data_IF_211344110295
#
_entry.id   IF_211344110295
#
_cell.length_a   1.000
_cell.length_b   1.000
_cell.length_c   1.000
_cell.angle_alpha   90.00
_cell.angle_beta   90.00
_cell.angle_gamma   90.00
#
_symmetry.space_group_name_H-M   'P 1'
#
loop_
_entity.id
_entity.type
_entity.pdbx_description
1 polymer ?
#
# COMPACT_ATOMS: atom_id res chain seq x y z
N UNK A 1 -71.04 33.00 -15.10
CA UNK A 1 -70.83 31.52 -14.52
C UNK A 1 -69.25 30.85 -15.30
N UNK A 2 -68.26 31.20 -14.99
CA UNK A 2 -67.41 30.72 -15.67
C UNK A 2 -66.68 29.78 -14.88
N UNK A 3 -66.37 28.17 -15.23
CA UNK A 3 -65.97 26.93 -14.22
C UNK A 3 -64.49 27.00 -14.44
N UNK A 4 -63.54 26.99 -13.18
CA UNK A 4 -62.52 27.10 -12.96
C UNK A 4 -61.71 25.91 -13.37
N UNK A 5 -60.37 26.47 -14.42
CA UNK A 5 -59.66 24.99 -15.17
C UNK A 5 -58.41 24.62 -13.35
N UNK A 6 -58.94 23.32 -13.95
CA UNK A 6 -58.16 22.47 -12.90
C UNK A 6 -56.51 22.30 -13.89
N UNK A 7 -55.78 23.01 -12.91
CA UNK A 7 -54.40 23.12 -12.82
C UNK A 7 -53.74 21.70 -12.75
N UNK A 8 -53.88 20.71 -13.97
CA UNK A 8 -52.92 19.33 -14.07
C UNK A 8 -51.72 19.82 -13.15
N UNK A 9 -51.23 19.62 -12.23
CA UNK A 9 -49.62 19.93 -11.31
C UNK A 9 -49.35 18.19 -12.07
N UNK A 10 -48.19 18.31 -12.70
CA UNK A 10 -47.90 16.91 -13.54
C UNK A 10 -46.84 16.41 -12.28
N UNK A 11 -46.75 15.49 -11.62
CA UNK A 11 -46.16 15.09 -10.19
C UNK A 11 -44.45 14.48 -11.36
N UNK A 12 -43.60 15.01 -12.17
CA UNK A 12 -42.49 14.69 -12.54
C UNK A 12 -41.95 14.02 -11.61
N UNK A 13 -41.78 12.28 -11.77
CA UNK A 13 -41.12 11.45 -11.06
C UNK A 13 -39.35 11.89 -11.37
N UNK A 14 -39.40 12.19 -9.27
CA UNK A 14 -37.98 12.22 -9.59
C UNK A 14 -37.15 10.76 -9.54
N UNK A 15 -36.15 11.25 -10.82
CA UNK A 15 -35.18 10.32 -11.62
C UNK A 15 -33.79 10.60 -10.59
N UNK A 16 -33.51 9.77 -9.62
CA UNK A 16 -32.23 10.33 -8.76
C UNK A 16 -30.86 10.33 -9.83
N UNK A 17 -30.17 11.93 -9.79
CA UNK A 17 -28.89 11.59 -10.52
C UNK A 17 -27.87 10.15 -10.56
N UNK A 18 -27.88 9.50 -11.42
CA UNK A 18 -26.36 8.53 -10.79
C UNK A 18 -25.49 8.83 -9.87
N UNK A 19 -25.09 8.67 -9.12
CA UNK A 19 -23.92 9.20 -8.19
C UNK A 19 -23.04 8.68 -8.71
N UNK A 20 -21.76 8.73 -9.06
CA UNK A 20 -20.78 8.56 -9.10
C UNK A 20 -18.99 9.04 -7.95
N UNK A 21 -18.44 7.96 -8.30
CA UNK A 21 -17.11 8.04 -7.90
C UNK A 21 -16.33 9.86 -7.93
N UNK A 22 -15.70 10.29 -6.59
CA UNK A 22 -15.29 11.22 -7.09
C UNK A 22 -13.70 10.59 -8.18
N UNK A 23 -13.46 11.68 -9.24
CA UNK A 23 -12.45 11.10 -10.25
C UNK A 23 -11.39 11.47 -9.32
N UNK A 24 -10.00 10.62 -9.87
CA UNK A 24 -8.90 10.55 -9.21
C UNK A 24 -9.06 9.39 -8.06
N UNK A 25 -10.27 8.85 -7.29
CA UNK A 25 -10.15 7.83 -6.02
C UNK A 25 -10.62 6.91 -6.31
N UNK A 26 -9.86 5.53 -5.83
CA UNK A 26 -10.35 4.35 -6.56
C UNK A 26 -10.46 3.14 -5.94
N UNK A 27 -11.67 2.70 -6.26
CA UNK A 27 -12.76 1.98 -5.08
C UNK A 27 -11.89 0.43 -6.10
N UNK A 28 -11.75 -0.21 -4.45
CA UNK A 28 -11.41 -1.72 -4.67
C UNK A 28 -12.88 -2.39 -4.54
N UNK A 29 -13.20 -3.54 -6.25
CA UNK A 29 -14.25 -3.75 -6.29
C UNK A 29 -13.65 -5.51 -6.02
N UNK A 30 -15.22 -6.42 -6.11
CA UNK A 30 -15.15 -7.54 -5.78
C UNK A 30 -13.96 -8.09 -6.91
N UNK A 31 -13.79 -7.64 -8.48
CA UNK A 31 -13.21 -8.15 -9.37
C UNK A 31 -11.47 -7.86 -9.24
N UNK A 32 -11.20 -6.76 -8.27
CA UNK A 32 -9.73 -5.99 -8.30
C UNK A 32 -9.28 -7.36 -6.53
N UNK A 33 -10.25 -7.28 -6.08
CA UNK A 33 -10.36 -7.52 -4.34
C UNK A 33 -9.16 -8.74 -4.50
N UNK A 34 -9.59 -9.93 -5.12
CA UNK A 34 -8.40 -11.08 -5.15
C UNK A 34 -6.97 -10.58 -5.07
N UNK A 35 -6.73 -9.83 -5.84
CA UNK A 35 -5.00 -9.25 -6.11
C UNK A 35 -4.38 -8.40 -4.97
N UNK A 36 -5.42 -7.71 -4.64
CA UNK A 36 -5.65 -6.66 -3.41
C UNK A 36 -4.98 -7.51 -2.24
N UNK A 37 -6.40 -8.31 -1.96
CA UNK A 37 -6.26 -9.23 -0.93
C UNK A 37 -4.66 -10.22 -0.65
N UNK A 38 -4.22 -10.65 -2.07
CA UNK A 38 -3.05 -11.23 -1.88
C UNK A 38 -2.06 -10.44 -1.76
N UNK A 39 -2.00 -9.07 -2.01
CA UNK A 39 -1.13 -8.29 -1.79
C UNK A 39 -0.73 -7.74 -0.27
N UNK A 40 -1.77 -7.68 0.54
CA UNK A 40 -2.20 -7.27 1.77
C UNK A 40 -1.58 -8.65 2.57
N UNK A 41 -1.93 -9.15 2.17
CA UNK A 41 -2.02 -10.66 3.12
C UNK A 41 -0.22 -11.12 2.93
N UNK A 42 0.49 -10.57 1.77
CA UNK A 42 1.70 -11.01 1.51
C UNK A 42 2.36 -9.90 2.35
N UNK A 43 2.29 -8.33 2.39
CA UNK A 43 3.00 -7.64 3.25
C UNK A 43 3.12 -7.59 4.69
N UNK A 44 1.82 -8.08 5.05
CA UNK A 44 1.54 -8.32 6.39
C UNK A 44 1.85 -9.64 6.95
N UNK A 45 2.70 -10.48 6.02
CA UNK A 45 3.26 -11.82 6.49
C UNK A 45 4.36 -11.66 6.27
N UNK A 46 5.48 -10.74 5.60
CA UNK A 46 6.48 -10.12 5.86
C UNK A 46 7.02 -9.18 6.96
N UNK A 47 5.41 -8.17 7.47
CA UNK A 47 5.48 -7.75 8.58
C UNK A 47 6.11 -8.33 9.53
N UNK A 48 4.99 -9.61 10.06
CA UNK A 48 5.54 -10.23 11.51
C UNK A 48 6.45 -11.45 10.93
N UNK A 49 7.20 -11.70 10.02
CA UNK A 49 8.66 -12.63 9.80
C UNK A 49 9.89 -11.27 10.20
N UNK A 50 9.32 -10.20 10.15
CA UNK A 50 10.67 -9.46 10.23
C UNK A 50 10.44 -8.82 11.70
N UNK A 51 9.89 -8.85 12.59
CA UNK A 51 9.27 -8.75 13.34
C UNK A 51 8.62 -7.19 13.66
N UNK A 52 7.84 -6.85 12.81
CA UNK A 52 7.53 -5.36 12.51
C UNK A 52 6.24 -5.40 13.31
N UNK A 53 5.59 -4.63 14.20
CA UNK A 53 4.27 -4.47 14.56
C UNK A 53 3.18 -3.30 14.31
N UNK A 54 1.92 -4.05 13.63
CA UNK A 54 1.18 -3.20 12.98
C UNK A 54 0.89 -1.66 13.77
N UNK A 55 1.10 -0.53 13.48
CA UNK A 55 0.08 0.89 13.17
C UNK A 55 -0.64 1.01 12.60
N UNK A 56 -1.82 1.83 13.48
CA UNK A 56 -2.76 2.64 12.23
C UNK A 56 -2.91 4.12 12.70
N UNK A 57 -3.05 5.22 12.10
CA UNK A 57 -2.85 6.24 12.26
C UNK A 57 -4.29 7.16 12.09
N UNK A 58 -4.78 7.79 12.61
CA UNK A 58 -6.05 8.80 11.89
C UNK A 58 -5.92 8.82 10.23
N UNK A 59 -6.95 9.18 9.70
CA UNK A 59 -7.50 9.36 8.25
C UNK A 59 -7.15 11.17 8.60
N UNK A 60 -7.77 11.83 9.24
CA UNK A 60 -7.44 13.09 9.64
C UNK A 60 -6.70 13.36 10.63
N UNK A 61 -5.41 14.17 10.27
CA UNK A 61 -4.95 15.22 11.06
C UNK A 61 -4.83 16.51 11.31
N UNK A 62 -4.37 16.79 12.08
CA UNK A 62 -4.42 18.79 12.23
C UNK A 62 -3.19 19.17 10.72
N UNK A 63 -3.97 19.95 10.41
CA UNK A 63 -3.19 19.90 9.03
C UNK A 63 -1.78 20.43 9.07
N UNK A 64 -1.86 21.56 10.44
CA UNK A 64 -0.04 21.97 10.75
C UNK A 64 0.80 20.99 10.91
N UNK A 65 0.74 19.43 11.14
CA UNK A 65 1.31 18.10 11.10
C UNK A 65 2.17 18.46 9.50
N UNK A 66 1.23 18.25 8.82
CA UNK A 66 2.29 18.54 7.25
C UNK A 66 2.74 19.31 6.82
N UNK A 67 2.49 20.80 7.59
CA UNK A 67 3.07 21.95 7.29
C UNK A 67 4.59 21.75 8.03
N UNK A 68 4.97 21.55 9.32
CA UNK A 68 5.54 21.11 10.18
C UNK A 68 6.78 20.08 9.55
N UNK A 69 6.09 19.03 8.98
CA UNK A 69 6.87 18.09 8.13
C UNK A 69 7.18 18.10 7.22
N UNK A 70 6.62 19.09 6.00
CA UNK A 70 7.62 19.38 4.54
C UNK A 70 8.15 20.39 5.30
N UNK A 71 7.97 21.47 5.92
CA UNK A 71 9.40 22.42 6.81
C UNK A 71 10.51 21.51 7.14
N UNK A 72 10.25 20.89 7.69
CA UNK A 72 11.63 20.00 8.77
C UNK A 72 12.08 19.76 7.69
N UNK A 73 11.84 18.61 6.50
CA UNK A 73 12.41 18.07 5.66
C UNK A 73 12.78 18.97 4.60
N UNK A 74 12.79 20.19 4.28
CA UNK A 74 12.81 21.51 3.36
C UNK A 74 11.96 20.81 1.74
N UNK A 75 11.19 20.21 2.22
CA UNK A 75 10.13 19.30 1.15
C UNK A 75 9.27 20.70 0.17
N UNK A 76 8.76 20.31 -1.02
CA UNK A 76 7.53 20.95 -1.32
C UNK A 76 6.50 20.63 -0.85
N UNK A 77 5.69 21.44 -0.86
CA UNK A 77 4.70 20.84 0.22
C UNK A 77 3.53 20.25 -0.47
N UNK A 78 2.88 18.77 -0.54
CA UNK A 78 1.90 18.28 -1.17
C UNK A 78 0.62 19.13 -0.88
N UNK A 79 -0.28 19.56 -2.53
CA UNK A 79 -1.83 19.88 -2.15
C UNK A 79 -2.76 19.24 -1.12
N UNK A 80 -3.03 19.57 0.03
CA UNK A 80 -3.64 18.71 0.88
C UNK A 80 -5.20 19.14 0.58
N UNK A 81 -5.64 18.11 0.94
CA UNK A 81 -7.33 18.20 0.94
C UNK A 81 -7.72 18.54 2.44
N UNK A 82 -7.62 19.97 2.67
CA UNK A 82 -8.44 20.38 3.99
C UNK A 82 -9.96 20.34 3.84
N UNK A 83 -10.07 20.64 4.91
CA UNK A 83 -11.66 20.46 5.87
C UNK A 83 -11.53 20.85 7.18
N UNK A 84 -12.16 22.00 7.71
CA UNK A 84 -12.56 22.50 9.17
C UNK A 84 -13.20 21.28 9.82
N UNK A 85 -12.44 21.16 11.06
CA UNK A 85 -13.31 19.70 11.91
C UNK A 85 -12.85 20.67 13.10
N UNK A 86 -13.68 20.17 13.94
CA UNK A 86 -13.41 20.67 15.95
C UNK A 86 -13.16 22.03 15.51
N UNK A 87 -13.31 22.79 14.98
CA UNK A 87 -12.55 24.29 15.30
C UNK A 87 -10.60 24.44 14.82
N UNK A 88 -10.40 23.66 13.91
CA UNK A 88 -9.04 23.63 13.52
C UNK A 88 -9.75 23.10 11.76
N UNK A 89 -8.08 23.77 11.19
CA UNK A 89 -7.94 22.84 9.65
C UNK A 89 -7.66 21.65 9.83
N UNK A 90 -8.08 20.25 9.45
CA UNK A 90 -8.00 18.73 9.30
C UNK A 90 -7.63 18.58 7.87
N UNK A 91 -6.39 17.81 8.18
CA UNK A 91 -6.19 17.35 6.30
C UNK A 91 -6.89 16.14 6.32
N UNK A 92 -6.66 15.27 5.35
CA UNK A 92 -6.62 14.19 4.85
C UNK A 92 -5.73 13.64 4.98
N UNK A 93 -4.87 12.35 5.36
CA UNK A 93 -3.48 12.26 5.08
C UNK A 93 -3.54 11.54 3.75
N UNK A 94 -2.19 12.53 3.30
CA UNK A 94 -1.57 12.78 2.22
C UNK A 94 -0.50 12.06 2.03
N UNK A 95 0.24 11.64 3.23
CA UNK A 95 1.60 10.30 3.67
C UNK A 95 1.77 9.71 4.83
N UNK A 96 1.99 8.79 5.06
CA UNK A 96 1.73 8.05 6.40
C UNK A 96 3.02 8.53 7.37
N UNK A 97 4.44 8.84 7.06
CA UNK A 97 5.35 9.08 7.73
C UNK A 97 5.16 10.61 8.79
N UNK A 98 4.50 11.23 8.37
CA UNK A 98 4.31 12.52 9.53
C UNK A 98 3.49 12.25 10.51
N UNK A 99 2.44 11.24 10.56
CA UNK A 99 1.06 10.99 11.43
C UNK A 99 2.15 9.38 12.29
N UNK A 100 3.09 8.13 11.72
CA UNK A 100 2.98 7.39 12.27
C UNK A 100 4.69 8.21 13.04
N UNK A 101 5.52 9.17 12.77
CA UNK A 101 6.60 9.97 13.83
C UNK A 101 5.62 10.94 14.80
N UNK A 102 4.44 11.59 14.48
CA UNK A 102 3.86 12.41 15.46
C UNK A 102 3.14 10.70 16.73
N UNK A 103 2.46 9.99 16.25
CA UNK A 103 2.30 8.88 17.16
C UNK A 103 3.24 8.49 17.68
N UNK A 104 4.66 8.04 17.48
CA UNK A 104 5.78 7.51 17.95
C UNK A 104 5.76 8.35 19.19
N UNK A 105 5.96 9.70 18.96
CA UNK A 105 6.07 10.73 20.07
C UNK A 105 5.47 11.12 20.80
N UNK A 106 4.31 10.97 20.19
CA UNK A 106 2.69 11.84 21.50
C UNK A 106 2.81 10.64 22.49
N UNK A 107 3.13 9.47 22.44
CA UNK A 107 2.56 7.95 22.93
C UNK A 107 3.71 7.79 23.65
N UNK A 108 4.82 8.72 23.79
CA UNK A 108 6.12 7.89 24.35
C UNK A 108 6.81 6.89 23.69
N UNK A 109 6.89 6.16 22.90
CA UNK A 109 6.86 5.02 22.61
C UNK A 109 8.80 5.05 22.87
N UNK A 110 9.33 5.48 22.53
CA UNK A 110 10.83 6.01 23.05
C UNK A 110 10.79 5.64 24.54
N UNK A 111 9.96 6.07 25.70
CA UNK A 111 10.38 5.62 26.87
C UNK A 111 9.75 4.11 27.28
N UNK A 112 9.18 3.63 26.56
CA UNK A 112 8.72 1.98 26.49
C UNK A 112 9.59 1.16 25.85
N UNK A 113 10.26 1.37 25.16
CA UNK A 113 11.18 0.21 24.19
C UNK A 113 12.44 1.04 23.61
N UNK A 114 13.90 0.66 23.95
CA UNK A 114 14.86 1.53 22.88
C UNK A 114 15.05 0.98 21.59
N UNK A 115 13.95 -0.05 21.30
CA UNK A 115 13.97 -0.51 19.56
C UNK A 115 12.56 -0.76 19.29
N UNK A 116 11.88 0.18 18.54
CA UNK A 116 10.20 -0.13 17.90
C UNK A 116 10.67 -0.31 16.36
N UNK A 117 9.61 -1.41 15.82
CA UNK A 117 9.42 -1.37 14.32
C UNK A 117 7.90 -1.66 14.39
N UNK A 118 7.91 -0.61 13.48
CA UNK A 118 6.39 -0.38 13.41
C UNK A 118 6.24 -0.44 11.56
N UNK A 119 5.25 -1.30 10.82
CA UNK A 119 4.39 -1.45 9.93
C UNK A 119 3.22 -0.58 10.03
N UNK A 120 2.83 -0.03 8.65
CA UNK A 120 1.25 0.94 8.54
C UNK A 120 1.04 0.07 6.78
N UNK A 121 -0.12 0.57 6.65
CA UNK A 121 -0.74 0.22 5.10
C UNK A 121 -1.85 1.18 5.36
N UNK A 122 -3.02 1.53 3.89
CA UNK A 122 -3.99 2.30 4.02
C UNK A 122 -3.83 3.52 2.79
N UNK A 123 -4.84 4.10 2.50
CA UNK A 123 -4.89 5.20 1.85
C UNK A 123 -4.42 6.49 2.06
N UNK A 124 -3.76 6.93 1.40
CA UNK A 124 -3.25 8.41 1.45
C UNK A 124 -4.40 9.38 0.17
N UNK A 125 -4.53 10.43 -0.14
CA UNK A 125 -5.25 11.53 -0.43
C UNK A 125 -4.54 12.61 -0.66
N UNK A 126 -4.43 13.14 -1.43
CA UNK A 126 -3.59 14.35 -2.01
C UNK A 126 -4.29 15.38 -3.30
N UNK A 127 -4.04 16.21 -3.67
CA UNK A 127 -4.44 17.37 -4.47
C UNK A 127 -3.01 17.23 -5.71
N UNK A 128 -3.45 17.22 -7.20
CA UNK A 128 -2.28 17.41 -7.84
C UNK A 128 -2.25 19.33 -7.79
N UNK A 129 -1.23 19.96 -8.56
CA UNK A 129 -1.43 21.68 -8.91
C UNK A 129 -2.62 21.62 -9.84
N UNK A 130 -3.37 21.02 -10.17
CA UNK A 130 -4.52 21.34 -10.91
C UNK A 130 -5.99 21.40 -9.85
N UNK A 131 -5.81 20.61 -8.98
CA UNK A 131 -6.81 20.51 -8.14
C UNK A 131 -7.43 19.03 -7.99
N UNK A 132 -7.18 18.57 -9.16
CA UNK A 132 -7.78 17.10 -9.65
C UNK A 132 -6.89 16.04 -8.00
N UNK A 133 -7.73 15.41 -7.36
CA UNK A 133 -7.76 14.16 -6.53
C UNK A 133 -7.03 13.20 -6.81
N UNK A 134 -6.06 12.86 -6.09
CA UNK A 134 -5.07 11.41 -6.33
C UNK A 134 -5.46 10.53 -5.27
N UNK A 135 -5.72 9.49 -5.29
CA UNK A 135 -5.69 8.55 -4.26
C UNK A 135 -4.12 7.60 -4.33
N UNK A 136 -3.86 7.07 -3.38
CA UNK A 136 -2.91 5.64 -3.74
C UNK A 136 -3.37 4.79 -2.38
N UNK A 137 -2.74 3.56 -2.30
CA UNK A 137 -2.54 2.48 -1.34
C UNK A 137 -0.84 2.51 -0.37
N UNK A 138 -0.33 2.96 0.34
CA UNK A 138 0.74 2.77 0.93
C UNK A 138 0.49 1.99 1.95
N UNK A 139 1.74 1.56 1.75
CA UNK A 139 2.25 0.55 2.99
C UNK A 139 4.15 1.11 3.18
N UNK A 140 4.47 0.84 4.34
CA UNK A 140 5.74 1.42 5.00
C UNK A 140 6.18 0.85 6.66
N UNK A 141 7.02 0.88 6.25
CA UNK A 141 7.81 0.22 7.50
C UNK A 141 9.00 1.18 8.38
N UNK A 142 8.66 1.37 9.51
CA UNK A 142 9.89 2.38 10.20
C UNK A 142 10.40 1.50 11.08
N UNK A 143 11.85 2.20 11.71
CA UNK A 143 12.18 1.64 12.83
C UNK A 143 12.77 2.50 13.39
N UNK A 144 12.59 2.48 14.62
CA UNK A 144 12.75 3.68 15.73
C UNK A 144 13.72 3.66 16.93
N UNK A 145 14.84 4.15 17.05
CA UNK A 145 15.48 4.20 18.59
C UNK A 145 17.09 3.33 18.19
N UNK A 146 17.52 2.78 18.77
CA UNK A 146 18.97 2.02 19.00
C UNK A 146 18.94 1.17 17.86
N UNK A 147 19.08 1.50 16.78
CA UNK A 147 19.58 0.02 15.38
C UNK A 147 21.06 1.23 14.92
N UNK A 148 21.26 -0.27 14.00
CA UNK A 148 22.79 -0.59 13.36
C UNK A 148 22.73 -0.34 11.27
N UNK A 149 23.88 -0.22 11.12
CA UNK A 149 23.49 -0.74 9.39
C UNK A 149 23.22 -1.97 9.21
N UNK A 150 22.92 -3.04 10.19
CA UNK A 150 22.44 -4.10 10.10
C UNK A 150 20.84 -4.55 9.82
N UNK A 151 20.11 -3.41 10.75
CA UNK A 151 18.76 -3.05 11.29
C UNK A 151 18.30 -2.31 9.63
N UNK A 152 19.17 -2.01 9.23
CA UNK A 152 18.94 -0.95 8.00
C UNK A 152 18.66 -1.62 6.49
N UNK A 153 19.86 -2.85 6.53
CA UNK A 153 20.22 -3.57 5.53
C UNK A 153 18.55 -4.95 5.90
N UNK A 154 18.25 -4.77 6.66
CA UNK A 154 17.19 -5.90 7.24
C UNK A 154 15.62 -5.53 6.52
N UNK A 155 15.83 -3.77 6.75
CA UNK A 155 14.29 -3.12 6.02
C UNK A 155 14.60 -3.25 4.77
N UNK A 156 15.54 -3.02 4.25
CA UNK A 156 15.96 -3.13 2.69
C UNK A 156 15.71 -4.11 2.19
N UNK A 157 16.16 -5.77 2.63
CA UNK A 157 16.21 -6.88 2.52
C UNK A 157 14.78 -7.21 2.81
N UNK A 158 13.83 -6.97 3.22
CA UNK A 158 12.73 -7.18 3.85
C UNK A 158 11.92 -6.51 3.27
N UNK A 159 11.81 -6.09 2.16
CA UNK A 159 10.75 -4.83 1.28
C UNK A 159 11.42 -5.27 -0.05
N UNK A 160 12.75 -5.83 -0.52
CA UNK A 160 13.69 -6.36 -1.82
C UNK A 160 12.68 -8.20 -1.75
N UNK A 161 12.69 -8.29 -0.63
CA UNK A 161 11.84 -9.84 -0.36
C UNK A 161 10.71 -10.16 -0.51
N UNK A 162 9.64 -8.69 0.06
CA UNK A 162 8.28 -8.66 -0.54
C UNK A 162 8.07 -8.54 -1.70
N UNK A 163 8.78 -7.56 -3.00
CA UNK A 163 9.03 -7.45 -4.27
C UNK A 163 9.19 -8.69 -4.81
N UNK A 164 10.47 -9.31 -4.77
CA UNK A 164 10.67 -10.51 -5.58
C UNK A 164 9.69 -11.96 -5.18
N UNK A 165 8.95 -11.94 -4.34
CA UNK A 165 7.64 -12.98 -3.95
C UNK A 165 6.76 -12.54 -4.96
N UNK A 166 6.56 -11.57 -5.28
CA UNK A 166 5.63 -11.00 -6.31
C UNK A 166 6.15 -11.32 -7.58
N UNK A 167 7.27 -11.95 -8.19
CA UNK A 167 7.81 -11.89 -8.84
C UNK A 167 8.09 -10.85 -9.88
N UNK A 168 8.66 -9.61 -9.27
CA UNK A 168 8.61 -8.35 -9.83
C UNK A 168 9.89 -8.27 -10.58
N UNK A 169 10.78 -8.91 -11.44
CA UNK A 169 11.98 -8.96 -11.51
C UNK A 169 12.44 -7.89 -12.11
N UNK A 170 12.03 -6.66 -12.49
CA UNK A 170 12.58 -5.33 -13.36
C UNK A 170 12.88 -4.24 -12.26
N UNK A 171 12.62 -4.76 -10.88
CA UNK A 171 12.82 -3.71 -9.78
C UNK A 171 14.73 -3.44 -9.61
N UNK A 172 15.05 -2.55 -9.10
CA UNK A 172 15.67 -1.79 -9.57
C UNK A 172 16.19 -0.75 -7.97
N UNK A 173 17.14 -1.42 -7.35
CA UNK A 173 17.08 -0.59 -5.83
C UNK A 173 18.22 0.22 -6.54
N UNK A 174 17.87 1.52 -6.24
CA UNK A 174 19.22 2.41 -6.17
C UNK A 174 19.41 3.61 -4.67
N UNK A 175 20.14 3.26 -4.23
CA UNK A 175 20.85 3.66 -2.88
C UNK A 175 22.14 4.90 -3.19
N UNK A 176 21.71 5.75 -2.05
CA UNK A 176 23.12 6.42 -1.99
C UNK A 176 23.35 7.14 -0.41
N UNK A 177 23.98 7.57 -0.23
CA UNK A 177 24.23 8.46 1.41
C UNK A 177 24.76 9.97 1.37
N UNK A 178 24.03 10.46 1.94
CA UNK A 178 23.94 12.18 1.93
C UNK A 178 24.46 12.43 3.07
N UNK A 179 25.56 11.59 4.05
CA UNK A 179 25.72 12.01 5.67
C UNK A 179 25.34 12.98 6.57
N UNK A 180 26.18 13.29 7.45
CA UNK A 180 24.81 14.09 8.45
C UNK A 180 25.07 15.38 7.74
N UNK A 181 24.61 15.92 9.01
CA UNK A 181 24.26 17.93 8.58
C UNK A 181 25.88 18.50 8.14
N UNK A 182 26.35 18.48 9.06
CA UNK A 182 27.73 18.86 8.21
C UNK A 182 28.06 18.75 7.08
N UNK A 183 28.29 17.00 6.70
CA UNK A 183 28.41 16.93 5.23
C UNK A 183 27.44 17.43 4.27
N UNK A 184 26.04 17.36 4.73
CA UNK A 184 25.01 18.27 3.65
C UNK A 184 25.42 20.16 3.78
N UNK A 185 25.63 20.31 4.51
CA UNK A 185 25.76 22.16 4.54
C UNK A 185 27.37 21.86 3.70
N UNK A 186 28.25 21.28 3.86
CA UNK A 186 29.85 21.39 3.18
C UNK A 186 29.31 20.93 1.37
N UNK A 187 28.46 19.86 1.52
CA UNK A 187 27.92 19.63 -0.16
C UNK A 187 27.01 20.40 -0.36
N UNK A 188 26.29 21.30 -0.13
CA UNK A 188 24.91 21.76 -0.49
C UNK A 188 25.64 23.24 -0.53
N UNK A 189 26.65 23.75 0.17
CA UNK A 189 27.45 25.38 -0.35
C UNK A 189 28.12 24.75 -1.86
N UNK A 190 29.00 23.61 -1.71
CA UNK A 190 29.48 23.17 -3.28
C UNK A 190 28.66 23.14 -4.18
N UNK A 191 27.85 22.39 -4.40
CA UNK A 191 26.54 22.07 -5.21
C UNK A 191 26.08 23.63 -6.11
N UNK A 192 25.64 24.65 -4.86
CA UNK A 192 25.23 25.70 -4.75
C UNK A 192 26.06 26.71 -6.08
N UNK A 193 27.52 26.96 -5.54
CA UNK A 193 28.49 27.18 -6.44
C UNK A 193 28.65 27.16 -7.73
N UNK A 194 28.52 25.94 -7.81
CA UNK A 194 28.84 24.83 -9.16
C UNK A 194 27.27 25.90 -10.04
N UNK A 195 26.63 25.68 -9.10
CA UNK A 195 24.74 25.58 -10.10
C UNK A 195 24.66 27.32 -10.44
N UNK A 196 25.42 28.06 -9.40
CA UNK A 196 25.88 29.91 -9.56
C UNK A 196 26.19 30.24 -10.59
N UNK A 197 27.50 29.52 -10.69
CA UNK A 197 28.72 29.68 -12.09
C UNK A 197 27.55 29.25 -13.65
N UNK A 198 26.47 28.57 -13.13
CA UNK A 198 25.60 28.21 -14.79
C UNK A 198 24.54 28.16 -14.79
N UNK A 199 23.77 29.62 -13.93
CA UNK A 199 22.35 29.37 -13.21
C UNK A 199 21.96 29.82 -14.96
N UNK A 200 22.12 30.44 -15.96
CA UNK A 200 21.97 30.36 -17.55
C UNK A 200 21.67 28.98 -17.95
N UNK A 201 21.92 28.14 -17.06
CA UNK A 201 21.14 26.49 -18.16
C UNK A 201 20.26 26.10 -16.76
N UNK A 202 19.75 26.67 -15.86
CA UNK A 202 18.86 26.19 -14.92
C UNK A 202 17.32 26.90 -15.17
N UNK A 203 16.64 26.01 -15.23
CA UNK A 203 15.01 26.18 -15.37
C UNK A 203 14.65 27.44 -14.54
N UNK A 204 13.56 28.32 -14.35
CA UNK A 204 13.29 29.08 -13.85
C UNK A 204 12.85 28.79 -12.76
N UNK A 205 12.30 27.55 -12.33
CA UNK A 205 11.67 26.30 -10.71
C UNK A 205 12.69 26.36 -9.96
N UNK A 206 13.98 26.07 -10.53
CA UNK A 206 15.53 25.87 -10.33
C UNK A 206 15.83 26.49 -9.65
N UNK A 207 16.06 27.99 -10.32
CA UNK A 207 16.93 28.87 -10.08
C UNK A 207 16.39 29.85 -8.80
N UNK A 208 14.81 29.70 -9.14
CA UNK A 208 14.15 30.44 -7.86
C UNK A 208 14.51 29.74 -6.48
N UNK A 209 14.73 28.39 -6.71
CA UNK A 209 15.06 27.36 -4.91
C UNK A 209 16.57 27.35 -4.86
N UNK A 210 17.07 27.76 -5.11
CA UNK A 210 18.62 27.35 -5.50
C UNK A 210 18.99 28.15 -3.77
N UNK A 211 18.93 28.66 -3.22
CA UNK A 211 19.20 28.98 -2.26
C UNK A 211 18.37 28.04 -0.78
N UNK A 212 17.45 28.13 -1.19
CA UNK A 212 16.54 27.70 -0.39
C UNK A 212 16.16 25.86 -0.03
N UNK A 213 16.51 25.25 -1.17
CA UNK A 213 15.99 23.91 -1.35
C UNK A 213 17.77 23.41 -2.60
N UNK A 214 18.83 23.60 -2.51
CA UNK A 214 19.31 23.33 -3.62
C UNK A 214 19.66 21.66 -4.27
N UNK A 215 18.90 20.88 -2.71
CA UNK A 215 19.16 19.14 -3.31
C UNK A 215 17.55 19.01 -4.15
N UNK A 216 16.97 19.77 -4.63
CA UNK A 216 15.46 19.98 -5.22
C UNK A 216 15.99 19.91 -6.78
N UNK A 217 17.16 20.38 -7.37
CA UNK A 217 17.58 20.23 -8.49
C UNK A 217 17.61 18.85 -8.92
N UNK A 218 17.95 17.44 -8.28
CA UNK A 218 18.45 16.70 -9.08
C UNK A 218 16.70 15.67 -8.82
N UNK A 219 15.86 16.50 -8.50
CA UNK A 219 14.26 15.56 -8.90
C UNK A 219 14.08 16.51 -9.88
N UNK A 220 14.49 17.65 -10.66
CA UNK A 220 13.99 18.62 -11.97
C UNK A 220 13.96 17.66 -12.94
N UNK A 221 12.55 17.90 -14.06
CA UNK A 221 12.26 16.96 -15.30
C UNK A 221 13.18 18.23 -16.73
N UNK A 222 13.23 18.89 -16.31
CA UNK A 222 13.89 19.38 -17.38
C UNK A 222 15.15 19.13 -17.90
N UNK A 223 15.75 18.74 -19.38
CA UNK A 223 16.79 18.76 -19.92
C UNK A 223 18.06 18.89 -19.81
N UNK A 224 17.84 20.26 -19.52
CA UNK A 224 18.93 21.42 -19.48
C UNK A 224 19.57 20.89 -17.88
N UNK A 225 18.95 21.01 -17.09
CA UNK A 225 18.94 21.11 -15.44
C UNK A 225 19.86 19.68 -15.68
N UNK A 226 19.28 18.55 -16.08
CA UNK A 226 19.25 17.21 -16.49
C UNK A 226 20.91 16.77 -16.68
N UNK A 227 21.24 17.55 -17.61
CA UNK A 227 22.67 17.80 -17.89
C UNK A 227 23.50 17.99 -17.14
N UNK A 228 23.30 19.16 -16.77
CA UNK A 228 23.78 20.32 -15.80
C UNK A 228 24.20 19.16 -15.01
N UNK A 229 23.09 18.94 -13.78
CA UNK A 229 23.17 18.10 -12.53
C UNK A 229 24.20 16.49 -12.85
N UNK A 230 24.06 16.15 -14.11
CA UNK A 230 25.00 15.57 -14.21
C UNK A 230 26.73 14.94 -14.20
N UNK A 231 27.57 16.62 -14.44
CA UNK A 231 28.43 17.04 -13.94
C UNK A 231 28.85 17.67 -12.88
N UNK A 232 27.70 17.64 -11.67
CA UNK A 232 27.64 18.50 -10.07
C UNK A 232 28.58 17.36 -9.42
N UNK A 233 29.53 18.00 -8.76
CA UNK A 233 29.81 17.24 -7.73
C UNK A 233 29.26 16.03 -6.91
N UNK A 234 29.99 14.89 -6.68
CA UNK A 234 29.40 14.00 -5.83
C UNK A 234 29.43 13.96 -4.63
N UNK A 235 27.85 13.80 -3.72
CA UNK A 235 27.82 13.61 -2.67
C UNK A 235 28.19 12.68 -1.67
N UNK A 236 28.99 11.72 -2.46
CA UNK A 236 29.60 10.54 -1.63
C UNK A 236 31.21 11.15 -1.11
N UNK A 237 31.46 12.07 -2.12
CA UNK A 237 33.06 12.43 -1.86
C UNK A 237 32.90 13.62 -0.55
N UNK A 238 31.98 13.82 -0.20
CA UNK A 238 31.86 14.93 1.05
C UNK A 238 31.43 14.18 2.30
N UNK A 239 31.68 12.73 2.62
CA UNK A 239 31.34 11.78 3.56
C UNK A 239 32.46 12.09 4.97
N UNK A 240 32.17 12.55 5.49
CA UNK A 240 32.97 11.97 6.96
C UNK A 240 33.35 10.57 7.00
N UNK A 241 34.51 10.43 7.60
CA UNK A 241 35.14 9.02 8.17
C UNK A 241 33.84 7.92 8.16
N UNK A 242 33.08 8.44 9.43
CA UNK A 242 32.21 7.29 10.12
C UNK A 242 31.13 7.19 8.82
N UNK A 243 30.28 8.39 8.72
CA UNK A 243 29.17 8.41 7.65
C UNK A 243 29.88 7.32 6.12
N UNK A 244 30.78 7.49 5.49
CA UNK A 244 31.39 6.24 4.76
C UNK A 244 31.51 5.08 5.29
N UNK A 245 32.77 4.72 6.69
CA UNK A 245 32.21 3.33 7.16
C UNK A 245 31.26 3.05 7.11
N UNK A 246 29.97 3.47 7.67
CA UNK A 246 28.41 3.05 8.20
C UNK A 246 27.99 2.84 6.80
N UNK A 247 28.07 3.56 5.41
CA UNK A 247 27.57 3.25 4.01
C UNK A 247 28.22 2.19 3.56
N UNK A 248 29.34 1.95 3.70
CA UNK A 248 30.33 0.31 3.43
C UNK A 248 29.71 -0.57 4.06
N UNK A 249 29.24 -0.61 5.12
CA UNK A 249 28.67 -1.70 6.02
C UNK A 249 27.10 -2.06 5.78
N UNK A 250 26.55 -1.17 4.85
CA UNK A 250 25.08 -1.38 4.89
C UNK A 250 25.45 -1.94 3.14
N UNK A 251 26.29 -1.32 2.43
CA UNK A 251 26.69 -2.50 1.23
C UNK A 251 27.33 -3.72 1.63
N UNK A 252 27.62 -4.20 2.51
CA UNK A 252 28.28 -5.80 2.43
C UNK A 252 27.49 -6.27 2.92
N UNK A 253 26.52 -5.61 3.38
CA UNK A 253 25.77 -6.01 4.37
C UNK A 253 24.40 -6.98 3.32
N UNK A 254 23.92 -5.97 2.60
CA UNK A 254 23.02 -6.10 0.97
C UNK A 254 23.45 -7.47 0.10
N UNK A 255 25.20 -7.16 0.43
CA UNK A 255 26.03 -7.85 -0.45
C UNK A 255 25.93 -9.17 0.16
N UNK A 256 26.40 -9.84 1.29
CA UNK A 256 26.06 -10.84 2.00
C UNK A 256 24.29 -11.59 1.86
N UNK A 257 23.42 -10.23 1.79
CA UNK A 257 21.86 -11.16 1.72
C UNK A 257 21.57 -10.74 0.02
N UNK A 258 22.61 -10.82 -0.85
CA UNK A 258 22.33 -10.96 -2.32
C UNK A 258 21.27 -10.03 -3.06
N UNK A 259 21.33 -9.17 -2.16
CA UNK A 259 20.39 -7.84 -3.31
C UNK A 259 21.67 -7.12 -3.86
N UNK A 260 20.53 -6.91 -5.23
CA UNK A 260 21.25 -6.45 -6.38
C UNK A 260 20.66 -4.81 -6.11
N UNK A 261 21.98 -3.91 -6.21
CA UNK A 261 21.92 -2.47 -6.15
C UNK A 261 22.75 -1.39 -6.78
N UNK A 262 22.34 -0.37 -7.26
CA UNK A 262 22.98 0.39 -7.61
C UNK A 262 23.09 2.04 -7.45
N UNK A 263 24.41 1.86 -6.80
CA UNK A 263 24.64 3.36 -6.51
C UNK A 263 24.61 4.95 -7.01
N UNK A 264 23.43 5.47 -6.52
CA UNK A 264 23.00 6.95 -7.27
C UNK A 264 23.39 7.85 -6.67
N UNK A 265 24.53 8.64 -6.63
CA UNK A 265 25.14 9.91 -6.15
C UNK A 265 24.15 10.83 -6.43
N UNK A 266 23.30 11.02 -7.01
CA UNK A 266 22.36 12.49 -7.46
C UNK A 266 21.16 12.03 -6.61
N UNK A 267 20.97 11.13 -6.45
CA UNK A 267 19.50 10.60 -5.30
C UNK A 267 19.80 10.94 -3.90
N UNK A 268 19.25 12.08 -3.74
CA UNK A 268 19.55 12.83 -2.09
C UNK A 268 17.95 12.40 -1.53
N UNK A 269 16.99 11.57 -2.21
CA UNK A 269 16.13 11.14 -1.03
C UNK A 269 14.59 12.28 -1.19
N UNK A 270 13.72 12.51 -0.75
CA UNK A 270 12.27 13.69 -0.83
C UNK A 270 12.39 14.30 -0.10
N UNK A 271 13.91 14.76 0.45
CA UNK A 271 14.23 15.87 1.56
C UNK A 271 13.68 15.48 2.84
N UNK A 272 15.15 16.05 3.67
CA UNK A 272 14.89 15.52 5.18
C UNK A 272 15.43 14.26 5.45
N UNK A 273 15.95 13.61 4.45
CA UNK A 273 16.32 12.50 4.72
C UNK A 273 17.82 12.77 4.84
N UNK A 274 18.80 12.28 6.21
CA UNK A 274 20.29 11.91 6.20
C UNK A 274 20.43 10.84 5.45
N UNK A 275 22.29 10.62 5.94
CA UNK A 275 23.00 9.18 5.67
C UNK A 275 22.25 8.68 5.01
N UNK A 276 21.96 7.03 4.97
CA UNK A 276 21.27 6.51 4.07
C UNK A 276 20.34 6.93 3.31
N UNK A 277 20.37 7.17 2.23
CA UNK A 277 18.43 7.11 0.80
C UNK A 277 18.76 5.92 0.52
N UNK A 278 17.51 5.59 0.15
CA UNK A 278 16.99 4.27 -1.07
C UNK A 278 15.85 5.05 -1.81
N UNK A 279 15.33 4.25 -3.44
CA UNK A 279 14.92 4.03 -3.88
C UNK A 279 14.64 2.91 -4.72
N UNK A 280 13.38 2.45 -4.51
CA UNK A 280 12.66 1.15 -5.49
C UNK A 280 12.06 1.54 -6.96
N UNK A 281 12.92 1.33 -8.11
CA UNK A 281 12.13 1.30 -9.05
C UNK A 281 11.67 0.16 -9.63
N UNK A 282 10.90 0.76 -10.62
CA UNK A 282 10.45 -0.24 -11.80
C UNK A 282 10.39 -0.15 -12.89
N UNK A 283 11.07 -0.92 -14.31
CA UNK A 283 11.23 -0.55 -15.29
C UNK A 283 10.06 -1.17 -15.71
N UNK A 284 8.82 -0.37 -16.58
CA UNK A 284 8.12 -0.98 -17.72
C UNK A 284 9.08 -0.66 -18.84
N UNK A 285 8.42 -1.31 -20.25
CA UNK A 285 8.62 -0.77 -21.38
C UNK A 285 8.78 0.32 -21.95
N UNK A 286 7.80 1.32 -21.45
CA UNK A 286 7.24 2.58 -21.86
C UNK A 286 8.02 3.90 -20.92
N UNK A 287 8.01 3.40 -19.35
CA UNK A 287 8.52 4.56 -18.25
C UNK A 287 9.18 3.50 -17.41
N UNK A 288 9.66 4.41 -16.45
CA UNK A 288 10.02 3.70 -15.28
C UNK A 288 9.65 4.23 -13.71
N UNK A 289 8.92 3.37 -13.05
CA UNK A 289 7.64 3.55 -12.08
C UNK A 289 8.70 3.63 -10.69
N UNK A 290 8.32 4.92 -9.61
CA UNK A 290 9.22 4.79 -8.56
C UNK A 290 7.96 4.27 -7.69
N UNK A 291 8.66 2.43 -7.48
CA UNK A 291 7.60 2.38 -6.22
C UNK A 291 7.85 2.19 -5.18
N UNK A 292 8.31 3.23 -4.26
CA UNK A 292 8.96 3.41 -3.24
C UNK A 292 10.19 4.30 -2.77
N UNK A 293 10.21 4.98 -1.60
CA UNK A 293 11.39 5.97 -1.27
C UNK A 293 11.87 5.55 0.26
N UNK A 294 12.92 5.60 0.71
CA UNK A 294 13.29 4.99 2.10
C UNK A 294 14.33 5.77 2.77
N UNK A 295 14.68 5.72 3.92
CA UNK A 295 16.22 6.18 4.33
C UNK A 295 15.44 6.72 5.64
N UNK A 296 17.12 7.23 6.23
CA UNK A 296 17.03 7.73 7.62
C UNK A 296 16.78 9.59 7.57
N UNK A 297 15.67 9.42 8.62
CA UNK A 297 14.84 10.73 8.60
C UNK A 297 14.88 11.12 10.28
N UNK A 298 15.96 10.95 10.57
CA UNK A 298 16.14 11.84 11.86
C UNK A 298 16.18 13.22 12.37
N UNK A 299 16.33 13.86 11.38
CA UNK A 299 15.97 15.50 10.92
C UNK A 299 14.62 15.70 10.97
N UNK A 300 14.33 14.87 10.50
CA UNK A 300 12.28 15.67 10.00
C UNK A 300 11.52 15.14 11.85
N UNK A 301 12.03 14.00 12.43
CA UNK A 301 11.50 13.82 13.45
C UNK A 301 11.93 14.90 14.64
N UNK A 302 12.97 15.60 14.39
CA UNK A 302 13.49 16.30 15.35
C UNK A 302 12.91 17.41 15.17
N UNK A 303 12.88 17.81 13.90
CA UNK A 303 11.58 19.56 13.31
C UNK A 303 10.30 19.23 13.92
N UNK A 304 9.96 18.01 13.70
CA UNK A 304 8.22 17.67 14.55
C UNK A 304 8.01 17.87 15.78
N UNK A 305 9.28 17.21 16.32
CA UNK A 305 9.20 16.64 18.17
C UNK A 305 9.75 17.63 19.07
N UNK A 306 10.56 18.20 18.21
CA UNK A 306 12.05 19.35 18.90
C UNK A 306 12.80 18.42 19.43
N UNK A 307 13.39 16.67 19.56
CA UNK A 307 14.27 16.12 20.09
C UNK A 307 14.65 14.81 19.12
N UNK A 308 15.92 14.86 18.69
CA UNK A 308 16.18 13.94 17.56
C UNK A 308 16.57 12.59 17.82
N UNK A 309 15.73 11.28 17.41
CA UNK A 309 15.37 10.11 17.53
C UNK A 309 15.51 9.49 16.40
N UNK A 310 17.02 8.29 16.26
CA UNK A 310 17.25 7.41 15.35
C UNK A 310 15.80 6.87 14.28
N UNK A 311 15.73 7.40 13.30
CA UNK A 311 14.53 6.66 12.59
C UNK A 311 15.65 6.28 11.21
N UNK A 312 14.48 4.75 10.97
CA UNK A 312 14.79 4.38 9.37
C UNK A 312 13.62 3.79 8.88
N UNK A 313 13.24 4.22 7.66
CA UNK A 313 12.31 3.41 7.09
C UNK A 313 12.04 3.32 5.50
N UNK A 314 11.09 3.16 4.94
CA UNK A 314 10.83 2.93 3.72
C UNK A 314 8.75 2.76 3.72
N UNK A 315 8.94 3.95 2.49
CA UNK A 315 7.30 4.03 1.81
C UNK A 315 6.96 3.49 0.52
N UNK A 316 6.23 2.71 0.63
CA UNK A 316 5.61 2.12 -1.16
C UNK A 316 3.98 2.57 -1.35
N UNK A 317 4.64 1.87 -2.76
CA UNK A 317 3.18 2.40 -3.13
C UNK A 317 2.53 0.85 -3.97
N UNK A 318 1.14 0.26 -3.22
CA UNK A 318 1.30 -0.86 -3.14
C UNK A 318 0.22 -0.57 -4.72
N UNK A 319 -0.69 0.41 -4.89
CA UNK A 319 -1.43 0.72 -6.22
C UNK A 319 -0.54 0.75 -7.81
N UNK A 320 0.62 1.72 -7.56
CA UNK A 320 1.62 0.87 -8.39
C UNK A 320 1.78 -0.22 -8.54
N UNK A 321 2.13 -1.36 -7.81
CA UNK A 321 2.67 -2.35 -7.63
C UNK A 321 1.42 -3.36 -8.19
N UNK A 322 0.09 -3.00 -7.55
CA UNK A 322 -0.95 -3.66 -7.89
C UNK A 322 -1.37 -3.61 -9.49
N UNK A 323 -1.09 -2.43 -10.32
CA UNK A 323 -1.08 -2.06 -11.78
C UNK A 323 -0.10 -2.85 -12.54
N UNK A 324 0.95 -2.71 -12.15
CA UNK A 324 2.41 -3.13 -13.04
C UNK A 324 1.44 -4.89 -12.60
N UNK A 325 1.51 -5.81 -11.39
CA UNK A 325 0.91 -7.07 -11.94
C UNK A 325 -0.08 -7.29 -12.31
N UNK A 326 -1.59 -5.99 -12.76
CA UNK A 326 -2.35 -6.49 -13.37
C UNK A 326 -1.83 -6.34 -14.63
N UNK A 327 -1.11 -5.72 -14.99
CA UNK A 327 -0.75 -5.26 -16.88
C UNK A 327 0.45 -6.54 -17.24
N UNK A 328 1.14 -6.82 -16.13
CA UNK A 328 1.96 -8.20 -16.27
C UNK A 328 1.22 -9.26 -16.52
N UNK A 329 -0.31 -9.60 -16.68
CA UNK A 329 -1.26 -11.05 -16.62
C UNK A 329 -0.40 -11.74 -15.61
N UNK A 330 0.00 -11.33 -14.44
CA UNK A 330 0.81 -12.05 -13.47
C UNK A 330 -0.51 -13.05 -12.55
N UNK A 331 -1.04 -14.05 -13.18
CA UNK A 331 -2.05 -14.70 -12.44
C UNK A 331 -1.90 -14.95 -11.07
N UNK A 332 -1.96 -14.55 -9.57
CA UNK A 332 -1.73 -14.33 -8.66
C UNK A 332 -2.99 -15.46 -8.38
N UNK A 333 -2.95 -16.61 -7.48
CA UNK A 333 -3.84 -17.86 -8.20
C UNK A 333 -4.68 -17.55 -7.32
N UNK A 334 -6.04 -17.19 -7.66
CA UNK A 334 -7.62 -16.75 -6.87
C UNK A 334 -7.64 -17.92 -6.07
N UNK A 335 -7.29 -17.37 -4.56
CA UNK A 335 -6.94 -18.34 -3.38
C UNK A 335 -8.58 -17.94 -2.96
N UNK A 336 -9.25 -17.16 -3.39
CA UNK A 336 -10.64 -17.72 -3.74
C UNK A 336 -11.41 -19.08 -4.19
N UNK A 337 -11.01 -20.09 -3.66
CA UNK A 337 -11.55 -21.44 -3.89
C UNK A 337 -12.85 -21.58 -2.94
N UNK A 338 -13.92 -21.32 -3.10
CA UNK A 338 -15.24 -21.79 -2.13
C UNK A 338 -14.36 -23.09 -2.04
N UNK A 339 -14.70 -23.59 -0.52
CA UNK A 339 -14.41 -25.09 -0.54
C UNK A 339 -15.52 -25.86 -1.14
N UNK A 340 -16.84 -25.58 -0.84
CA UNK A 340 -18.26 -26.00 -1.06
C UNK A 340 -19.32 -24.82 -1.01
N UNK A 341 -20.07 -25.41 -2.08
CA UNK A 341 -21.21 -24.18 -2.91
C UNK A 341 -22.27 -24.90 -2.21
N UNK A 342 -23.14 -24.46 -1.30
CA UNK A 342 -24.54 -25.21 -1.36
C UNK A 342 -25.68 -24.89 -2.04
N UNK A 343 -26.40 -25.91 -2.49
CA UNK A 343 -27.52 -25.57 -3.31
C UNK A 343 -28.81 -25.85 -2.71
N UNK A 344 -29.93 -25.44 -2.05
CA UNK A 344 -31.36 -25.78 -1.49
C UNK A 344 -31.64 -25.44 -2.22
N UNK A 345 -33.33 -26.33 -1.94
CA UNK A 345 -33.54 -26.08 -3.39
C UNK A 345 -35.49 -26.21 -2.00
N UNK A 346 -35.82 -25.03 -2.38
CA UNK A 346 -37.23 -25.01 -1.24
C UNK A 346 -36.75 -24.83 0.39
N UNK A 347 -38.01 -24.37 0.71
CA UNK A 347 -38.09 -22.92 2.02
C UNK A 347 -37.34 -24.35 3.32
N UNK A 348 -37.89 -25.36 3.40
CA UNK A 348 -37.41 -26.26 4.56
C UNK A 348 -35.84 -26.82 3.54
N UNK A 349 -35.35 -26.92 2.66
CA UNK A 349 -34.35 -27.08 2.47
C UNK A 349 -33.37 -26.18 3.19
N UNK A 350 -33.68 -24.78 2.28
CA UNK A 350 -33.16 -23.61 2.86
C UNK A 350 -32.80 -23.39 4.06
N UNK A 351 -33.07 -23.88 5.36
CA UNK A 351 -33.76 -23.42 6.47
C UNK A 351 -32.24 -24.86 7.09
N UNK A 352 -32.70 -26.06 6.13
CA UNK A 352 -31.45 -27.43 6.65
C UNK A 352 -30.08 -26.92 6.33
N UNK A 353 -30.21 -26.13 5.14
CA UNK A 353 -28.80 -25.83 4.29
C UNK A 353 -27.73 -24.80 5.35
N UNK A 354 -28.85 -23.80 5.95
CA UNK A 354 -28.19 -22.66 6.98
C UNK A 354 -27.59 -22.98 7.54
N UNK A 355 -28.08 -24.31 8.57
CA UNK A 355 -27.68 -24.94 9.34
C UNK A 355 -26.39 -25.66 9.35
N UNK A 356 -26.44 -26.50 7.95
CA UNK A 356 -25.03 -27.14 7.67
C UNK A 356 -23.63 -25.85 7.27
N UNK A 357 -24.27 -24.50 6.62
CA UNK A 357 -23.55 -23.70 6.91
C UNK A 357 -23.01 -23.07 7.62
N UNK A 358 -23.43 -23.15 8.93
CA UNK A 358 -22.80 -22.98 10.19
C UNK A 358 -21.97 -24.43 10.92
N UNK A 359 -22.27 -25.05 10.11
CA UNK A 359 -21.72 -26.54 10.93
C UNK A 359 -20.27 -26.80 10.02
N UNK A 360 -20.48 -26.29 8.92
CA UNK A 360 -19.01 -26.40 8.07
C UNK A 360 -18.47 -25.25 8.33
N UNK A 361 -19.17 -24.28 8.38
CA UNK A 361 -17.92 -22.72 8.89
C UNK A 361 -17.41 -22.89 9.75
N UNK A 362 -17.77 -23.58 11.42
CA UNK A 362 -17.07 -24.02 12.46
C UNK A 362 -15.90 -24.73 11.74
N UNK A 363 -16.00 -25.57 11.32
CA UNK A 363 -15.16 -26.81 10.88
C UNK A 363 -14.15 -25.98 9.90
N UNK A 364 -14.10 -24.63 9.79
CA UNK A 364 -13.30 -23.51 8.90
C UNK A 364 -12.99 -24.15 6.90
N UNK A 365 -14.55 -24.13 6.79
CA UNK A 365 -14.84 -25.15 5.47
C UNK A 365 -15.24 -23.46 4.82
N UNK A 366 -14.60 -23.22 4.04
CA UNK A 366 -14.94 -22.01 3.09
C UNK A 366 -16.47 -22.62 2.11
N UNK A 367 -17.72 -21.99 2.91
CA UNK A 367 -18.95 -22.06 1.92
C UNK A 367 -19.53 -20.83 1.41
N UNK A 368 -19.87 -21.28 0.19
CA UNK A 368 -20.99 -19.93 -0.62
C UNK A 368 -22.25 -20.61 -0.88
N UNK A 369 -23.14 -19.51 -1.01
CA UNK A 369 -24.55 -20.03 -1.31
C UNK A 369 -25.41 -19.47 -1.69
N UNK A 370 -26.32 -19.01 -2.44
CA UNK A 370 -27.51 -18.51 -3.06
C UNK A 370 -28.58 -19.22 -2.38
N UNK A 371 -29.19 -18.40 -1.26
CA UNK A 371 -30.66 -18.57 -0.56
C UNK A 371 -31.39 -18.18 -1.36
N UNK A 372 -31.67 -17.36 -2.80
CA UNK A 372 -32.56 -17.20 -3.54
C UNK A 372 -32.89 -18.18 -4.07
N UNK A 373 -34.73 -17.72 -4.81
CA UNK A 373 -35.00 -18.74 -5.35
C UNK A 373 -34.41 -19.20 -7.03
N UNK A 374 -33.43 -19.01 -7.02
CA UNK A 374 -32.66 -19.51 -8.33
C UNK A 374 -32.76 -21.02 -8.31
N UNK A 375 -33.39 -22.13 -9.90
CA UNK A 375 -33.23 -23.13 -10.43
C UNK A 375 -31.97 -23.72 -10.07
N UNK A 376 -31.84 -25.50 -10.00
CA UNK A 376 -30.36 -25.99 -9.23
C UNK A 376 -29.48 -25.69 -10.73
N UNK A 377 -29.73 -25.66 -11.76
CA UNK A 377 -28.91 -25.26 -13.12
C UNK A 377 -28.24 -24.15 -12.82
N UNK A 378 -28.68 -22.81 -12.16
CA UNK A 378 -27.93 -21.31 -12.14
C UNK A 378 -27.63 -21.84 -10.72
N UNK A 379 -27.61 -22.48 -9.74
CA UNK A 379 -26.92 -22.22 -8.52
C UNK A 379 -25.55 -23.16 -8.77
N UNK A 380 -25.82 -24.43 -10.00
CA UNK A 380 -24.42 -25.16 -10.25
C UNK A 380 -23.58 -24.31 -10.97
N UNK A 381 -23.84 -23.13 -11.63
CA UNK A 381 -23.18 -22.37 -12.76
C UNK A 381 -22.32 -21.63 -11.56
N UNK A 382 -22.91 -21.29 -10.62
CA UNK A 382 -22.33 -20.16 -10.03
C UNK A 382 -21.45 -21.17 -8.54
N UNK A 383 -21.71 -22.64 -8.47
CA UNK A 383 -20.61 -22.90 -7.96
C UNK A 383 -19.70 -23.10 -9.08
N UNK A 384 -19.98 -23.93 -10.19
CA UNK A 384 -18.45 -23.19 -11.18
C UNK A 384 -17.75 -21.96 -10.84
N UNK A 385 -18.24 -20.86 -11.12
CA UNK A 385 -18.06 -19.71 -11.33
C UNK A 385 -17.22 -19.55 -9.76
N UNK A 386 -17.60 -19.71 -9.07
CA UNK A 386 -16.73 -19.52 -7.43
C UNK A 386 -15.77 -20.97 -7.58
N UNK A 387 -15.48 -21.59 -8.38
CA UNK A 387 -14.23 -22.93 -8.38
C UNK A 387 -14.79 -23.85 -7.44
N UNK A 388 -15.60 -23.71 -6.58
CA UNK A 388 -16.16 -24.74 -5.72
C UNK A 388 -15.89 -26.42 -6.46
N UNK A 389 -14.97 -26.80 -5.55
CA UNK A 389 -15.05 -28.59 -5.97
C UNK A 389 -15.76 -29.43 -5.31
N UNK A 390 -17.05 -28.75 -4.58
CA UNK A 390 -17.76 -29.44 -3.89
C UNK A 390 -19.25 -29.14 -4.30
N UNK A 391 -19.91 -29.05 -4.59
CA UNK A 391 -21.47 -28.58 -4.39
C UNK A 391 -22.47 -29.46 -3.63
N UNK A 392 -23.06 -28.93 -2.69
CA UNK A 392 -24.18 -29.89 -1.53
C UNK A 392 -25.43 -29.08 -2.02
N UNK A 393 -26.39 -30.15 -2.33
CA UNK A 393 -27.48 -30.01 -2.77
C UNK A 393 -28.21 -30.87 -2.27
N UNK A 394 -29.54 -30.12 -1.30
CA UNK A 394 -30.44 -30.45 -0.53
C UNK A 394 -31.78 -30.02 -1.32
N UNK A 395 -32.80 -30.96 -1.85
CA UNK A 395 -34.27 -30.42 -2.19
C UNK A 395 -34.89 -31.07 -0.89
N UNK A 396 -36.58 -30.52 -1.08
CA UNK A 396 -37.26 -31.06 -0.02
C UNK A 396 -37.25 -32.24 0.65
N UNK A 397 -37.59 -33.61 -0.06
CA UNK A 397 -37.18 -34.52 0.00
C UNK A 397 -35.77 -34.91 0.71
N UNK A 398 -34.49 -34.89 0.15
CA UNK A 398 -33.39 -35.13 1.30
C UNK A 398 -33.11 -34.19 2.41
N UNK A 399 -33.94 -32.97 2.27
CA UNK A 399 -34.53 -32.27 3.91
C UNK A 399 -35.31 -32.67 4.83
N UNK A 400 -35.98 -33.84 4.23
CA UNK A 400 -37.12 -34.59 4.74
C UNK A 400 -36.11 -35.64 5.48
N UNK A 401 -35.62 -36.52 4.79
CA UNK A 401 -34.89 -37.85 5.18
C UNK A 401 -33.85 -37.39 5.89
N UNK A 402 -33.11 -36.42 5.92
CA UNK A 402 -32.25 -36.32 7.16
C UNK A 402 -30.85 -36.41 5.73
N UNK A 403 -30.98 -36.29 4.51
CA UNK A 403 -29.74 -36.64 3.90
C UNK A 403 -29.56 -35.19 3.01
N UNK A 404 -27.99 -35.32 2.16
CA UNK A 404 -27.44 -34.17 1.39
C UNK A 404 -26.94 -35.13 0.11
N UNK A 405 -27.22 -34.49 -0.94
CA UNK A 405 -26.37 -34.88 -2.44
C UNK A 405 -25.13 -34.41 -2.18
N UNK A 406 -23.88 -34.54 -2.35
CA UNK A 406 -22.89 -34.35 -2.25
C UNK A 406 -22.08 -34.75 -3.69
N UNK A 407 -22.40 -33.40 -4.87
CA UNK A 407 -21.02 -33.52 -6.22
C UNK A 407 -20.35 -32.81 -5.99
N UNK A 408 -19.29 -34.00 -6.76
CA UNK A 408 -18.27 -33.36 -7.01
C UNK A 408 -18.49 -32.22 -8.61
N UNK A 409 -17.99 -30.85 -8.31
CA UNK A 409 -18.62 -30.42 -9.32
C UNK A 409 -17.51 -30.42 -10.71
N UNK A 410 -16.59 -30.88 -11.01
CA UNK A 410 -15.72 -31.20 -12.04
C UNK A 410 -16.50 -31.89 -12.84
N UNK A 411 -16.46 -33.34 -12.21
CA UNK A 411 -16.88 -35.15 -12.77
C UNK A 411 -18.26 -34.91 -12.82
N UNK A 412 -18.94 -34.44 -12.17
CA UNK A 412 -20.32 -34.27 -12.36
C UNK A 412 -20.91 -35.49 -10.99
N UNK A 413 -19.99 -35.94 -10.34
CA UNK A 413 -20.41 -37.31 -9.83
C UNK A 413 -21.20 -37.34 -8.51
N UNK A 414 -22.53 -37.89 -8.25
CA UNK A 414 -23.08 -37.56 -7.06
C UNK A 414 -22.91 -38.98 -6.23
N UNK A 415 -23.28 -38.57 -4.88
CA UNK A 415 -23.25 -39.62 -3.50
C UNK A 415 -24.11 -39.13 -2.87
N UNK A 416 -25.07 -39.81 -1.84
CA UNK A 416 -26.17 -39.53 -1.03
C UNK A 416 -25.47 -39.65 0.15
N UNK A 417 -25.27 -38.60 1.18
CA UNK A 417 -24.90 -39.19 2.23
C UNK A 417 -25.67 -38.10 3.11
N UNK A 418 -25.74 -38.82 4.45
CA UNK A 418 -26.69 -38.36 5.84
C UNK A 418 -25.96 -37.23 6.34
N UNK A 419 -27.17 -36.33 6.57
CA UNK A 419 -26.75 -34.97 7.34
C UNK A 419 -25.54 -35.41 8.31
N UNK A 420 -25.42 -36.00 9.07
CA UNK A 420 -24.52 -36.29 10.40
C UNK A 420 -23.10 -36.18 9.90
N UNK A 421 -23.13 -36.79 9.17
CA UNK A 421 -22.10 -37.49 8.27
C UNK A 421 -21.36 -36.65 6.83
N UNK A 422 -22.03 -35.57 6.98
CA UNK A 422 -21.82 -34.53 5.81
C UNK A 422 -20.61 -34.12 5.92
N UNK A 423 -20.08 -33.18 7.27
CA UNK A 423 -19.13 -32.19 7.28
C UNK A 423 -17.92 -33.01 6.95
N UNK A 424 -18.18 -34.47 8.05
CA UNK A 424 -16.74 -35.16 8.04
C UNK A 424 -16.35 -35.68 6.52
N UNK A 425 -17.02 -35.94 5.50
CA UNK A 425 -16.68 -36.37 4.49
C UNK A 425 -16.51 -35.24 3.72
N UNK A 426 -16.79 -33.83 3.82
CA UNK A 426 -16.41 -32.83 2.82
C UNK A 426 -14.80 -32.65 3.38
N UNK A 427 -14.76 -32.50 4.68
CA UNK A 427 -13.46 -32.75 5.03
C UNK A 427 -12.26 -33.38 4.40
N UNK A 428 -12.67 -34.78 4.50
CA UNK A 428 -11.55 -36.04 3.93
C UNK A 428 -11.80 -35.61 2.20
N UNK A 429 -12.59 -34.94 1.79
CA UNK A 429 -12.41 -34.79 0.20
C UNK A 429 -11.73 -33.55 -0.01
N UNK A 430 -11.42 -32.53 0.81
CA UNK A 430 -10.79 -31.61 1.01
C UNK A 430 -9.37 -31.74 1.54
N UNK A 431 -9.55 -32.96 2.06
CA UNK A 431 -7.74 -33.47 2.73
C UNK A 431 -7.63 -33.17 3.33
N UNK A 432 -8.62 -32.46 4.72
CA UNK A 432 -8.22 -31.85 6.05
C UNK A 432 -8.66 -32.52 7.27
#
# INVERSE_FOLDING_TARGET
>A
MGRPKKNSASSGAYVPKKIQGLEGLMDITAETDPLWAALLRRASRMCRTYGFERVETPLLEDARLYEQYYKAGSRQMAELVTMEAAGKTAALRAEFLPSVLRAYYQHKTFEKSPLSKWAFSGFVVRQDKSGDLLSDYHFGFEVFGQFNHLTEAQVIGGVWEFLSSLGLKECVLEINNIGNQECQDSYNQTLRDFLESKKYQLCDDCNEHLDSRVLNVFRCSNLDCQALISEAPAILDFLDESNRKHFTNILEALDELNIPYQLNPLYAGPGGFGRTNLVIKYKTKNETLILGEGGYHEQIIQGLCGKPHPCFGFTGSLSKIHYILQSSKVTTSREQNSDVFLVPLGELASKKALRLFKDLSLERVSVYDHFGNAGVKNQLKQAEHFHAPIALIMGQKEAMDEMVILRDVRSGMQEVISYDKIVSEVKKRLGR
#
